data_IF_659567612680
#
_entry.id   IF_659567612680
#
_cell.length_a   1.000
_cell.length_b   1.000
_cell.length_c   1.000
_cell.angle_alpha   90.00
_cell.angle_beta   90.00
_cell.angle_gamma   90.00
#
_symmetry.space_group_name_H-M   'P 1'
#
loop_
_entity.id
_entity.type
_entity.pdbx_description
1 polymer ?
#
# COMPACT_ATOMS: atom_id res chain seq x y z
N UNK A 1 35.35 -30.61 -10.83
CA UNK A 1 35.92 -30.51 -12.17
C UNK A 1 35.64 -29.91 -12.96
N UNK A 2 36.00 -28.75 -13.56
CA UNK A 2 35.38 -28.25 -14.80
C UNK A 2 34.99 -29.24 -16.30
N UNK A 3 33.68 -29.02 -16.83
CA UNK A 3 33.27 -29.91 -17.45
C UNK A 3 34.12 -29.34 -18.69
N UNK A 4 34.13 -30.11 -19.65
CA UNK A 4 35.03 -30.49 -21.52
C UNK A 4 34.69 -29.38 -21.91
N UNK A 5 33.93 -28.57 -22.08
CA UNK A 5 33.78 -26.88 -22.59
C UNK A 5 34.29 -25.90 -21.54
N UNK A 6 34.97 -26.45 -20.66
CA UNK A 6 35.70 -25.10 -19.72
C UNK A 6 34.85 -24.27 -18.62
N UNK A 7 33.45 -24.91 -18.61
CA UNK A 7 32.28 -24.32 -17.65
C UNK A 7 32.49 -25.07 -16.51
N UNK A 8 31.31 -24.50 -15.72
CA UNK A 8 31.08 -25.25 -14.04
C UNK A 8 29.79 -24.98 -14.17
N UNK A 9 28.77 -25.87 -13.35
CA UNK A 9 27.52 -25.85 -13.22
C UNK A 9 27.00 -25.58 -11.80
N UNK A 10 26.68 -24.61 -11.46
CA UNK A 10 26.34 -24.55 -10.02
C UNK A 10 24.84 -23.32 -9.93
N UNK A 11 24.48 -23.23 -8.70
CA UNK A 11 23.40 -22.71 -8.74
C UNK A 11 23.14 -21.20 -7.93
N UNK A 12 22.40 -20.41 -8.50
CA UNK A 12 22.49 -19.06 -7.79
C UNK A 12 21.21 -18.06 -7.24
N UNK A 13 20.94 -18.26 -5.61
CA UNK A 13 19.68 -17.69 -6.00
C UNK A 13 18.18 -19.28 -6.23
N UNK A 14 19.08 -20.30 -6.21
CA UNK A 14 17.96 -21.25 -6.45
C UNK A 14 18.01 -21.52 -8.32
N UNK A 15 18.36 -20.84 -8.77
CA UNK A 15 18.49 -20.81 -10.08
C UNK A 15 20.11 -21.52 -10.60
N UNK A 16 19.77 -22.54 -11.88
CA UNK A 16 20.63 -22.97 -12.28
C UNK A 16 21.72 -22.46 -13.37
N UNK A 17 22.64 -22.34 -13.16
CA UNK A 17 23.46 -21.35 -14.34
C UNK A 17 24.82 -21.91 -14.72
N UNK A 18 25.44 -22.16 -15.55
CA UNK A 18 26.61 -22.55 -16.56
C UNK A 18 27.24 -21.28 -16.82
N UNK A 19 28.57 -21.53 -15.71
CA UNK A 19 29.67 -20.58 -15.88
C UNK A 19 30.94 -20.58 -16.46
N UNK A 20 31.99 -19.87 -16.56
CA UNK A 20 33.26 -19.86 -17.01
C UNK A 20 34.02 -20.72 -15.94
N UNK A 21 34.66 -21.40 -15.64
CA UNK A 21 35.44 -22.27 -15.25
C UNK A 21 36.93 -21.15 -14.85
N UNK A 22 36.94 -20.85 -13.39
CA UNK A 22 37.92 -19.88 -12.61
C UNK A 22 37.96 -18.73 -12.71
N UNK A 23 36.26 -18.04 -12.71
CA UNK A 23 36.31 -17.09 -12.34
C UNK A 23 36.12 -17.28 -10.02
N UNK A 24 36.67 -15.91 -9.94
CA UNK A 24 36.20 -15.80 -8.54
C UNK A 24 34.74 -15.31 -8.45
N UNK A 25 34.62 -15.47 -7.11
CA UNK A 25 33.24 -14.68 -6.60
C UNK A 25 32.81 -12.91 -6.76
N UNK A 26 33.67 -12.48 -6.49
CA UNK A 26 33.80 -11.33 -7.57
C UNK A 26 33.36 -10.96 -8.77
N UNK A 27 34.48 -12.11 -9.75
CA UNK A 27 34.18 -12.15 -11.29
C UNK A 27 32.85 -12.40 -11.49
N UNK A 28 32.45 -13.27 -10.75
CA UNK A 28 30.62 -13.61 -11.19
C UNK A 28 29.74 -13.19 -10.63
N UNK A 29 29.98 -11.95 -9.95
CA UNK A 29 29.07 -11.03 -9.31
C UNK A 29 29.12 -10.00 -10.69
N UNK A 30 30.53 -9.61 -11.30
CA UNK A 30 30.75 -8.55 -12.24
C UNK A 30 29.97 -9.43 -13.28
N UNK A 31 30.25 -10.73 -13.61
CA UNK A 31 29.17 -11.29 -15.22
C UNK A 31 27.85 -11.15 -15.03
N UNK A 32 27.38 -11.38 -13.86
CA UNK A 32 25.96 -11.35 -13.91
C UNK A 32 25.40 -9.99 -13.58
N UNK A 33 26.23 -8.79 -13.38
CA UNK A 33 25.90 -7.50 -13.75
C UNK A 33 25.57 -6.28 -12.36
N UNK A 34 26.34 -7.46 -11.58
CA UNK A 34 26.22 -6.84 -10.04
C UNK A 34 27.47 -6.10 -9.62
N UNK A 35 27.79 -5.35 -8.46
CA UNK A 35 28.54 -4.84 -8.40
C UNK A 35 29.70 -5.36 -6.94
N UNK A 36 30.42 -6.08 -6.69
CA UNK A 36 31.09 -7.02 -5.57
C UNK A 36 31.00 -6.55 -4.28
N UNK A 37 31.47 -4.79 -4.59
CA UNK A 37 31.49 -4.09 -2.98
C UNK A 37 30.16 -3.80 -2.33
N UNK A 38 29.09 -3.66 -3.40
CA UNK A 38 27.58 -3.27 -2.79
C UNK A 38 26.53 -4.95 -2.76
N UNK A 39 27.04 -6.11 -2.92
CA UNK A 39 26.89 -7.80 -2.38
C UNK A 39 27.11 -8.12 -1.06
N UNK A 40 26.45 -9.48 -0.38
CA UNK A 40 27.06 -10.02 0.22
C UNK A 40 26.57 -11.94 -0.31
N UNK A 41 27.81 -12.66 0.24
CA UNK A 41 27.66 -13.80 -0.83
C UNK A 41 27.96 -14.78 0.31
N UNK A 42 26.26 -16.03 -0.13
CA UNK A 42 26.94 -17.08 0.66
C UNK A 42 27.50 -17.90 0.05
N UNK A 43 28.43 -19.20 0.39
CA UNK A 43 28.45 -20.22 -0.51
C UNK A 43 28.68 -21.54 0.25
N UNK A 44 27.70 -22.58 -0.36
CA UNK A 44 27.39 -24.00 0.52
C UNK A 44 27.05 -23.66 1.68
N UNK A 45 26.13 -22.69 2.63
CA UNK A 45 25.67 -22.48 3.33
C UNK A 45 26.61 -21.48 4.26
N UNK A 46 28.04 -20.82 3.84
CA UNK A 46 29.06 -20.48 4.65
C UNK A 46 28.92 -18.82 3.75
N UNK A 47 28.99 -17.96 4.63
CA UNK A 47 28.85 -16.45 4.18
C UNK A 47 30.58 -16.14 3.95
N UNK A 48 30.56 -15.32 2.96
CA UNK A 48 32.02 -15.24 2.33
C UNK A 48 32.43 -14.11 2.97
N UNK A 49 33.26 -13.53 3.30
CA UNK A 49 33.71 -12.20 3.84
C UNK A 49 34.25 -11.52 2.37
N UNK A 50 33.30 -10.31 2.61
CA UNK A 50 33.10 -9.33 1.50
C UNK A 50 34.75 -9.23 1.07
N UNK A 51 35.42 -8.68 1.53
CA UNK A 51 36.47 -8.51 1.02
C UNK A 51 37.77 -9.84 0.51
N UNK A 52 36.91 -11.18 0.65
CA UNK A 52 37.87 -11.96 -0.21
C UNK A 52 37.26 -12.52 -1.50
N UNK A 53 36.07 -11.73 -1.72
CA UNK A 53 35.43 -12.55 -3.33
C UNK A 53 36.01 -12.70 -4.16
N UNK A 54 37.12 -11.68 -4.44
CA UNK A 54 38.07 -11.50 -5.30
C UNK A 54 39.05 -12.83 -5.53
N UNK A 55 39.12 -13.42 -4.16
CA UNK A 55 40.31 -14.97 -3.86
C UNK A 55 39.40 -15.96 -3.90
N UNK A 56 37.82 -15.87 -3.45
CA UNK A 56 37.27 -16.95 -3.61
C UNK A 56 36.54 -17.55 -4.73
N UNK A 57 37.36 -18.75 -5.40
CA UNK A 57 37.49 -19.38 -6.63
C UNK A 57 35.61 -19.98 -6.85
N UNK A 58 34.88 -19.85 -7.96
CA UNK A 58 33.70 -20.23 -8.22
C UNK A 58 34.06 -21.98 -8.51
N UNK A 59 33.77 -22.88 -7.90
CA UNK A 59 33.68 -24.08 -8.61
C UNK A 59 32.63 -25.26 -8.82
N UNK A 60 32.54 -26.17 -9.79
CA UNK A 60 31.64 -26.90 -10.02
C UNK A 60 30.85 -27.90 -8.86
N UNK A 61 29.30 -27.26 -8.79
CA UNK A 61 28.44 -27.74 -8.01
C UNK A 61 28.04 -27.12 -6.80
N UNK A 62 28.77 -25.59 -7.08
CA UNK A 62 28.81 -24.54 -6.02
C UNK A 62 27.18 -24.00 -5.55
N UNK A 63 26.35 -23.91 -4.56
CA UNK A 63 24.92 -23.43 -4.36
C UNK A 63 25.53 -21.90 -4.20
N UNK A 64 25.47 -20.95 -4.20
CA UNK A 64 25.35 -19.25 -4.27
C UNK A 64 24.31 -18.90 -3.94
N UNK A 65 23.94 -17.82 -2.72
CA UNK A 65 23.66 -17.00 -2.29
C UNK A 65 23.98 -15.07 -2.32
N UNK A 66 23.21 -14.49 -3.12
CA UNK A 66 23.66 -13.11 -3.48
C UNK A 66 22.68 -12.79 -3.02
N UNK A 67 23.14 -11.37 -2.26
CA UNK A 67 22.36 -10.50 -2.23
C UNK A 67 22.77 -9.22 -1.75
N UNK A 68 21.75 -7.81 -2.05
CA UNK A 68 22.32 -6.52 -2.18
C UNK A 68 21.37 -5.74 -1.53
N UNK A 69 21.22 -4.82 -0.69
CA UNK A 69 20.97 -3.99 -0.30
C UNK A 69 19.96 -2.67 -1.38
N UNK A 70 18.64 -3.52 -1.26
CA UNK A 70 17.34 -2.37 -2.09
C UNK A 70 17.28 -1.15 -1.33
N UNK A 71 17.39 -0.01 -2.05
CA UNK A 71 16.90 1.31 -1.68
C UNK A 71 15.60 1.55 -2.29
N UNK A 72 14.26 1.24 -1.78
CA UNK A 72 12.98 1.53 -1.92
C UNK A 72 13.04 3.15 -2.35
N UNK A 73 12.02 3.21 -3.48
CA UNK A 73 11.90 4.76 -3.28
C UNK A 73 11.15 5.31 -4.79
N UNK A 74 10.36 4.81 -5.61
CA UNK A 74 9.56 4.99 -6.85
C UNK A 74 9.53 7.17 -7.00
N UNK A 75 9.87 7.86 -8.18
CA UNK A 75 10.75 8.72 -7.84
C UNK A 75 9.77 9.76 -7.56
N UNK A 76 8.49 9.64 -7.50
CA UNK A 76 7.53 11.22 -6.91
C UNK A 76 6.56 10.39 -5.53
N UNK A 77 6.92 10.85 -4.26
CA UNK A 77 6.46 11.13 -2.93
C UNK A 77 4.78 11.09 -3.00
N UNK A 78 4.21 9.76 -3.32
CA UNK A 78 3.10 9.55 -3.82
C UNK A 78 2.32 8.48 -3.12
N UNK A 79 1.07 7.68 -3.18
CA UNK A 79 0.78 6.75 -3.38
C UNK A 79 -0.56 6.51 -3.56
N UNK A 80 -1.30 5.23 -3.72
CA UNK A 80 -2.26 4.93 -4.88
C UNK A 80 -3.35 4.16 -3.71
N UNK A 81 -4.36 3.99 -4.13
CA UNK A 81 -5.10 3.40 -3.45
C UNK A 81 -6.65 3.14 -4.33
N UNK A 82 -7.14 2.11 -4.42
CA UNK A 82 -8.28 2.08 -5.19
C UNK A 82 -8.26 2.54 -6.56
N UNK A 83 -7.03 2.67 -7.76
CA UNK A 83 -6.52 2.86 -8.98
C UNK A 83 -6.59 4.40 -8.96
N UNK A 84 -6.66 4.94 -7.62
CA UNK A 84 -6.61 6.57 -7.65
C UNK A 84 -4.93 7.03 -7.15
N UNK A 85 -4.39 7.93 -7.37
CA UNK A 85 -3.11 8.36 -7.22
C UNK A 85 -2.94 9.55 -6.20
N UNK A 86 -2.22 9.36 -5.22
CA UNK A 86 -2.68 11.30 -4.34
C UNK A 86 -0.89 11.33 -3.84
N UNK A 87 -0.67 12.78 -3.33
CA UNK A 87 0.61 13.26 -2.86
C UNK A 87 0.50 13.14 -1.76
N UNK A 88 -0.57 14.12 -1.09
CA UNK A 88 -0.87 13.85 0.56
C UNK A 88 -1.05 12.86 0.99
N UNK A 89 -0.45 12.52 2.25
CA UNK A 89 -0.69 11.20 3.06
C UNK A 89 -1.80 11.60 4.20
N UNK A 90 -1.97 12.92 3.89
CA UNK A 90 -3.32 13.35 4.95
C UNK A 90 -4.79 13.17 4.48
N UNK A 91 -5.85 12.67 5.88
CA UNK A 91 -6.71 12.43 5.03
C UNK A 91 -7.59 13.00 6.33
N UNK A 92 -8.39 14.09 5.98
CA UNK A 92 -9.55 15.10 6.46
C UNK A 92 -10.86 15.00 6.94
N UNK A 93 -11.26 14.70 8.55
CA UNK A 93 -12.56 14.31 8.51
C UNK A 93 -13.34 15.66 8.69
N UNK A 94 -14.58 15.85 8.09
CA UNK A 94 -15.80 17.09 7.83
C UNK A 94 -16.45 17.37 8.75
N UNK A 95 -16.74 16.86 9.93
CA UNK A 95 -17.85 16.93 11.26
C UNK A 95 -17.66 17.42 11.99
N UNK A 96 -16.48 18.68 12.48
CA UNK A 96 -16.58 18.95 13.88
C UNK A 96 -15.87 20.22 13.39
N UNK A 97 -16.27 21.35 12.35
CA UNK A 97 -15.85 21.95 12.10
C UNK A 97 -17.84 23.30 13.03
N UNK A 98 -17.07 24.19 12.52
CA UNK A 98 -18.23 25.63 13.28
C UNK A 98 -18.93 25.72 12.22
N UNK A 99 -18.46 25.88 10.73
CA UNK A 99 -19.53 26.16 9.64
C UNK A 99 -18.74 25.57 8.29
N UNK A 100 -19.13 25.16 7.00
CA UNK A 100 -18.61 24.90 5.69
C UNK A 100 -17.90 25.56 5.39
N UNK A 101 -17.66 26.69 5.79
CA UNK A 101 -16.69 27.30 5.25
C UNK A 101 -15.36 27.62 5.81
N UNK A 102 -15.49 27.53 7.11
CA UNK A 102 -14.11 26.86 8.25
C UNK A 102 -13.83 25.64 7.80
N UNK A 103 -14.90 24.55 7.34
CA UNK A 103 -14.32 23.42 6.33
C UNK A 103 -13.57 23.60 5.47
N UNK A 104 -13.90 24.06 4.39
CA UNK A 104 -13.64 24.27 3.22
C UNK A 104 -11.89 24.85 3.50
N UNK A 105 -11.73 26.37 4.41
CA UNK A 105 -10.54 26.38 4.36
C UNK A 105 -9.39 26.06 5.25
N UNK A 106 -9.90 24.54 5.98
CA UNK A 106 -8.68 23.52 6.27
C UNK A 106 -8.73 22.57 5.87
N UNK A 107 -9.37 22.44 4.86
CA UNK A 107 -8.96 21.66 3.48
C UNK A 107 -8.09 21.85 2.73
N UNK A 108 -8.47 23.29 2.13
CA UNK A 108 -7.54 23.66 1.70
C UNK A 108 -6.26 24.23 2.17
N UNK A 109 -6.33 24.69 3.05
CA UNK A 109 -5.10 24.88 3.84
C UNK A 109 -4.08 23.21 4.55
N UNK A 110 -4.62 22.53 4.28
CA UNK A 110 -4.01 21.44 5.00
C UNK A 110 -3.54 20.58 3.72
N UNK A 111 -3.78 20.12 2.73
CA UNK A 111 -3.41 20.19 0.99
C UNK A 111 -3.76 18.40 0.90
N UNK A 112 -5.13 18.46 2.04
CA UNK A 112 -5.74 16.99 1.81
C UNK A 112 -6.46 16.93 0.18
N UNK A 113 -6.16 15.60 0.11
CA UNK A 113 -6.87 15.20 -1.55
C UNK A 113 -8.01 14.65 -0.58
N UNK A 114 -7.76 14.58 0.25
CA UNK A 114 -9.40 13.12 0.91
C UNK A 114 -9.84 13.76 1.75
N UNK A 115 -11.10 13.65 1.95
CA UNK A 115 -11.81 14.09 3.04
C UNK A 115 -13.03 13.07 3.49
N UNK A 116 -13.05 12.59 4.83
CA UNK A 116 -14.31 11.90 5.15
C UNK A 116 -15.09 12.30 5.65
N UNK A 117 -16.41 11.82 4.81
CA UNK A 117 -17.60 12.33 5.43
C UNK A 117 -18.91 11.32 5.84
N UNK A 118 -19.54 11.96 6.56
CA UNK A 118 -20.61 11.05 7.14
C UNK A 118 -21.89 10.73 6.58
N UNK A 119 -22.69 9.99 6.02
CA UNK A 119 -23.45 9.68 5.44
C UNK A 119 -24.97 10.09 6.66
N UNK A 120 -25.44 11.32 5.90
CA UNK A 120 -26.30 11.74 7.25
C UNK A 120 -27.89 11.81 6.51
N UNK A 121 -29.18 11.49 6.87
CA UNK A 121 -30.36 11.94 6.27
C UNK A 121 -30.47 13.25 6.04
N UNK A 122 -30.83 13.34 4.59
CA UNK A 122 -31.27 15.14 4.35
C UNK A 122 -32.61 15.51 4.91
N UNK A 123 -32.15 16.79 5.91
CA UNK A 123 -33.20 17.47 6.57
C UNK A 123 -34.12 18.00 5.16
N UNK A 124 -35.28 17.16 4.99
CA UNK A 124 -36.70 17.08 4.06
C UNK A 124 -37.43 18.52 4.46
N UNK A 125 -37.32 19.05 5.12
CA UNK A 125 -38.18 20.49 5.99
C UNK A 125 -37.60 21.80 5.65
N UNK A 126 -35.97 21.68 5.27
CA UNK A 126 -35.41 23.26 4.89
C UNK A 126 -34.58 22.76 3.46
N UNK A 127 -35.03 22.66 2.36
CA UNK A 127 -34.68 22.71 1.13
C UNK A 127 -33.50 23.15 0.58
N UNK A 128 -33.59 24.84 1.46
CA UNK A 128 -32.73 25.61 0.98
C UNK A 128 -30.78 25.24 2.21
N UNK A 129 -30.80 24.55 3.29
CA UNK A 129 -30.06 24.38 4.13
C UNK A 129 -28.69 24.07 3.29
N UNK A 130 -27.79 24.67 3.66
CA UNK A 130 -26.52 24.36 2.78
C UNK A 130 -25.91 22.97 2.71
N UNK A 131 -25.11 22.02 2.25
CA UNK A 131 -24.84 20.96 1.75
C UNK A 131 -22.77 21.64 1.60
N UNK A 132 -22.61 20.10 2.23
CA UNK A 132 -21.06 20.32 1.98
C UNK A 132 -20.38 20.31 0.99
N UNK A 133 -20.69 19.84 -0.11
CA UNK A 133 -20.57 19.92 -1.88
C UNK A 133 -20.70 20.75 -2.24
N UNK A 134 -21.64 21.98 -1.31
CA UNK A 134 -21.35 23.35 -2.27
C UNK A 134 -20.46 24.48 -1.27
N UNK A 135 -18.96 23.57 -0.95
CA UNK A 135 -18.00 24.44 -0.30
C UNK A 135 -16.97 23.28 -0.39
N UNK A 136 -17.16 22.09 -0.69
CA UNK A 136 -15.77 20.95 -0.88
C UNK A 136 -16.57 20.69 -2.24
N UNK A 137 -15.53 20.96 -3.71
CA UNK A 137 -16.01 20.10 -4.59
C UNK A 137 -15.81 18.81 -4.67
N UNK A 138 -16.39 18.01 -4.93
CA UNK A 138 -16.28 16.45 -5.25
C UNK A 138 -15.77 16.16 -6.44
N UNK A 139 -15.51 17.44 -7.59
CA UNK A 139 -14.74 17.32 -8.87
C UNK A 139 -12.91 17.15 -8.43
N UNK A 140 -12.55 18.00 -7.29
CA UNK A 140 -10.97 18.40 -6.94
C UNK A 140 -10.57 17.79 -5.47
N UNK A 141 -12.02 17.14 -4.73
CA UNK A 141 -11.21 16.52 -3.14
C UNK A 141 -12.41 14.78 -3.99
N UNK A 142 -11.18 13.76 -3.32
CA UNK A 142 -11.59 13.01 -3.23
C UNK A 142 -12.64 12.53 -2.11
N UNK A 143 -13.78 12.61 -2.12
CA UNK A 143 -14.81 12.00 -0.81
C UNK A 143 -14.32 10.71 -0.14
N UNK A 144 -14.90 10.44 0.80
CA UNK A 144 -14.44 8.97 1.03
C UNK A 144 -15.68 8.83 2.74
N UNK A 145 -16.86 8.55 2.54
CA UNK A 145 -17.89 8.10 2.77
C UNK A 145 -17.83 6.95 4.05
N UNK A 146 -18.22 7.41 4.85
CA UNK A 146 -18.32 6.34 6.08
C UNK A 146 -19.37 6.04 7.02
N UNK A 147 -19.29 5.12 7.80
CA UNK A 147 -20.77 4.71 8.45
C UNK A 147 -20.31 5.25 10.40
N UNK A 148 -19.83 6.54 10.10
CA UNK A 148 -19.82 7.00 11.71
C UNK A 148 -21.00 6.45 12.56
N UNK A 149 -21.34 6.14 13.44
CA UNK A 149 -22.61 6.38 13.99
C UNK A 149 -23.23 4.94 13.76
N UNK A 150 -22.95 3.96 12.67
CA UNK A 150 -23.41 2.31 13.30
C UNK A 150 -22.70 1.49 13.75
N UNK A 151 -23.49 1.00 14.25
CA UNK A 151 -23.22 -0.08 15.66
C UNK A 151 -23.35 -1.69 15.21
N UNK A 152 -23.41 -1.77 13.82
CA UNK A 152 -23.46 -3.48 13.09
C UNK A 152 -23.72 -3.67 11.75
N UNK A 153 -22.97 -4.34 11.54
CA UNK A 153 -22.48 -4.75 9.64
C UNK A 153 -23.71 -4.27 9.23
N UNK A 154 -24.74 -4.62 9.44
CA UNK A 154 -26.38 -4.54 8.25
C UNK A 154 -26.63 -2.61 7.92
N UNK A 155 -26.54 -1.60 9.35
CA UNK A 155 -26.50 -0.45 9.34
C UNK A 155 -25.41 0.44 8.45
N UNK A 156 -23.95 -0.56 8.68
CA UNK A 156 -22.93 -0.06 8.09
C UNK A 156 -23.20 -0.51 6.56
N UNK A 157 -23.15 -1.55 6.32
CA UNK A 157 -23.45 -2.00 4.86
C UNK A 157 -24.77 -1.63 3.97
N UNK A 158 -25.73 -0.84 4.16
CA UNK A 158 -26.95 -0.13 4.28
C UNK A 158 -26.59 1.29 4.31
N UNK A 159 -25.55 2.02 4.90
CA UNK A 159 -24.72 3.23 4.49
C UNK A 159 -24.06 3.60 3.54
N UNK A 160 -23.61 2.75 3.27
CA UNK A 160 -22.27 3.06 1.95
C UNK A 160 -22.81 2.29 0.78
N UNK A 161 -24.32 1.54 0.97
CA UNK A 161 -24.69 1.17 -0.35
C UNK A 161 -25.59 2.59 -0.92
N UNK A 162 -25.69 2.91 0.41
CA UNK A 162 -27.05 4.19 0.02
C UNK A 162 -25.99 6.03 -0.33
N UNK A 163 -24.55 5.60 0.40
CA UNK A 163 -23.64 6.34 -0.64
C UNK A 163 -23.52 6.56 -1.86
N UNK A 164 -22.88 5.33 -2.19
CA UNK A 164 -22.51 4.22 -3.59
C UNK A 164 -24.26 4.81 -4.77
N UNK A 165 -25.53 4.84 -4.23
CA UNK A 165 -26.70 5.72 -4.79
C UNK A 165 -26.55 6.44 -5.25
N UNK A 166 -26.36 7.67 -3.86
CA UNK A 166 -26.63 9.16 -3.90
C UNK A 166 -25.57 9.66 -4.94
N UNK A 167 -23.85 9.11 -5.21
CA UNK A 167 -22.87 9.80 -5.61
C UNK A 167 -22.13 9.03 -6.30
N UNK A 168 -22.14 7.95 -5.97
CA UNK A 168 -21.39 7.06 -6.89
C UNK A 168 -19.75 6.43 -6.90
N UNK A 169 -19.78 6.60 -5.20
CA UNK A 169 -18.97 6.20 -4.38
C UNK A 169 -18.76 4.70 -4.11
N UNK A 170 -17.58 4.31 -4.54
CA UNK A 170 -17.35 3.14 -4.63
C UNK A 170 -16.13 2.84 -3.53
N UNK A 171 -15.12 3.93 -2.97
CA UNK A 171 -14.41 4.05 -2.23
C UNK A 171 -14.48 4.46 -0.88
N UNK A 172 -14.72 3.50 0.35
CA UNK A 172 -16.00 3.67 1.70
C UNK A 172 -14.81 3.72 2.61
N UNK A 173 -14.80 4.23 3.69
CA UNK A 173 -13.94 4.29 5.12
C UNK A 173 -15.79 3.44 5.92
N UNK A 174 -15.10 2.27 6.00
CA UNK A 174 -15.62 1.14 7.45
C UNK A 174 -15.72 1.60 7.81
N UNK A 175 -16.41 1.87 9.41
CA UNK A 175 -16.82 2.19 10.65
C UNK A 175 -17.56 1.65 11.27
N UNK A 176 -17.57 0.36 12.11
CA UNK A 176 -18.56 -0.13 12.83
C UNK A 176 -18.07 0.02 14.36
N UNK A 177 -19.09 0.66 15.24
CA UNK A 177 -18.85 0.92 16.15
C UNK A 177 -19.22 -0.28 17.72
N UNK A 178 -18.51 -0.25 17.96
CA UNK A 178 -18.47 -1.52 19.98
C UNK A 178 -20.23 -0.94 20.62
N UNK A 179 -19.46 0.39 20.92
CA UNK A 179 -20.39 1.01 21.87
C UNK A 179 -19.80 2.65 21.53
N UNK A 180 -21.09 3.57 22.52
CA UNK A 180 -20.74 4.61 21.66
C UNK A 180 -19.96 5.65 22.60
N UNK A 181 -19.46 4.96 24.27
CA UNK A 181 -18.70 5.99 25.08
C UNK A 181 -17.08 6.16 24.57
N UNK A 182 -16.50 4.69 24.49
CA UNK A 182 -15.38 4.22 24.19
C UNK A 182 -15.54 4.73 22.63
N UNK A 183 -16.19 4.77 21.46
CA UNK A 183 -15.95 4.64 20.20
C UNK A 183 -14.98 3.38 19.52
N UNK A 184 -14.60 2.31 20.34
CA UNK A 184 -13.95 1.43 19.87
C UNK A 184 -14.57 0.10 18.52
N UNK A 185 -13.71 0.15 17.76
CA UNK A 185 -14.87 -0.87 16.83
C UNK A 185 -15.09 -2.02 17.05
N UNK A 186 -15.96 -2.40 16.77
CA UNK A 186 -16.58 -3.80 16.44
C UNK A 186 -15.76 -4.94 15.37
N UNK A 187 -15.01 -5.60 16.04
CA UNK A 187 -14.12 -5.86 14.83
C UNK A 187 -14.98 -7.41 14.32
N UNK A 188 -15.87 -8.13 14.31
CA UNK A 188 -16.55 -9.33 14.29
C UNK A 188 -17.29 -8.31 12.93
N UNK A 189 -18.19 -7.59 13.49
CA UNK A 189 -19.13 -6.69 12.78
C UNK A 189 -18.50 -5.91 11.42
N UNK A 190 -17.23 -5.25 11.93
CA UNK A 190 -16.28 -5.19 10.57
C UNK A 190 -16.07 -6.06 9.98
N UNK A 191 -15.39 -6.89 10.34
CA UNK A 191 -15.22 -8.05 8.93
C UNK A 191 -16.21 -8.59 8.32
N UNK A 192 -17.31 -9.01 9.03
CA UNK A 192 -18.78 -8.81 8.12
C UNK A 192 -19.19 -8.20 7.58
N UNK A 193 -18.95 -6.53 7.62
CA UNK A 193 -19.39 -5.92 6.83
C UNK A 193 -18.35 -5.91 5.87
N UNK A 194 -16.99 -5.94 5.84
CA UNK A 194 -16.42 -5.70 5.03
C UNK A 194 -16.08 -7.05 3.86
N UNK A 195 -16.29 -8.14 4.13
CA UNK A 195 -16.85 -9.23 3.41
C UNK A 195 -18.03 -8.62 2.53
N UNK A 196 -19.29 -8.94 3.04
CA UNK A 196 -20.15 -8.76 2.01
C UNK A 196 -19.45 -7.22 0.90
N UNK A 197 -19.27 -6.12 1.61
CA UNK A 197 -18.99 -4.79 0.80
C UNK A 197 -17.98 -5.11 -0.29
N UNK A 198 -16.80 -6.15 -0.30
CA UNK A 198 -15.69 -6.56 -0.74
C UNK A 198 -16.23 -7.66 -2.18
N UNK A 199 -17.35 -8.25 -2.03
CA UNK A 199 -18.07 -8.92 -2.64
C UNK A 199 -18.89 -7.82 -3.74
N UNK A 200 -19.19 -6.95 -3.73
CA UNK A 200 -19.89 -5.63 -3.81
C UNK A 200 -19.31 -4.81 -4.66
N UNK A 201 -17.99 -5.18 -4.46
CA UNK A 201 -16.73 -4.14 -5.38
C UNK A 201 -16.74 -2.59 -5.01
N UNK A 202 -17.49 -2.38 -3.39
CA UNK A 202 -16.36 -1.62 -2.57
C UNK A 202 -15.28 -1.44 -2.53
N UNK A 203 -14.52 -0.66 -2.13
CA UNK A 203 -13.38 -0.34 -2.59
C UNK A 203 -12.89 0.17 -0.91
#
# INVERSE_FOLDING_TARGET
>A
MPHSDGTVSITVNGEHKRVSAGLSLAGLATELGLVPEKIAVERNMEVVPRSTLADVMVEDGDDLEIVHFVGGGDHEDSWTVAGQTFKSRLIVGTGKYKDFAQNAAAVEASGAEIVTVAVRRVNVSDRNAPMLTDFIDPKKITYLPNTAGCFDAESAIRTLRLAREAGGWELVKLEVLGEAKTLYPDMVETLRATEILANEGFK
#
